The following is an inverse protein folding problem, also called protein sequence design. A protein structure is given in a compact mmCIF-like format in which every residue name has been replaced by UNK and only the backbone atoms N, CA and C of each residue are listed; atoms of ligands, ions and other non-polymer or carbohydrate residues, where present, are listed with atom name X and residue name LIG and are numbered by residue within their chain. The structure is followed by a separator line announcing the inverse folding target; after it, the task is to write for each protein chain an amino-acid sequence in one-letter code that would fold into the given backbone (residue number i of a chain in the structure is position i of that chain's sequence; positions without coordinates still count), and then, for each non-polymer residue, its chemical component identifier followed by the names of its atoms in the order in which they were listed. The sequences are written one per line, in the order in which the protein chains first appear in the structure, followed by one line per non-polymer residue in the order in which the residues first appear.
data_IF_979759242122
#
_entry.id   IF_979759242122
#
_cell.length_a   1.000
_cell.length_b   1.000
_cell.length_c   1.000
_cell.angle_alpha   90.00
_cell.angle_beta   90.00
_cell.angle_gamma   90.00
#
_symmetry.space_group_name_H-M   'P 1'
#
loop_
_entity.id
_entity.type
_entity.pdbx_description
1 polymer ?
#
# COMPACT_ATOMS: atom_id res chain seq x y z
N UNK A 1 -1.42 -20.80 13.37
CA UNK A 1 -0.50 -21.34 14.70
C UNK A 1 -0.72 -22.60 14.05
N UNK A 2 0.11 -23.57 14.94
CA UNK A 2 0.53 -24.99 14.02
C UNK A 2 -0.29 -25.86 14.62
N UNK A 3 -1.51 -25.14 15.48
CA UNK A 3 -2.48 -26.22 16.28
C UNK A 3 -3.33 -26.75 14.76
N UNK A 4 -3.26 -25.93 13.94
CA UNK A 4 -3.89 -26.93 12.80
C UNK A 4 -3.07 -28.63 12.01
N UNK A 5 -1.74 -28.11 12.56
CA UNK A 5 -1.06 -30.05 12.00
C UNK A 5 -1.14 -30.83 13.40
N UNK A 6 -2.09 -30.20 14.26
CA UNK A 6 -1.58 -30.96 16.20
C UNK A 6 -2.93 -31.40 16.31
N UNK A 7 -4.14 -30.90 15.67
CA UNK A 7 -5.65 -31.45 15.87
C UNK A 7 -5.90 -32.68 14.80
N UNK A 8 -6.99 -33.34 15.16
CA UNK A 8 -7.34 -34.42 14.40
C UNK A 8 -8.02 -34.04 13.08
N UNK A 9 -7.69 -32.94 13.35
CA UNK A 9 -9.43 -32.19 11.74
C UNK A 9 -8.01 -31.85 10.53
N UNK A 10 -7.01 -32.36 10.90
CA UNK A 10 -6.06 -32.34 9.76
C UNK A 10 -5.89 -33.68 8.92
N UNK A 11 -6.64 -33.80 8.33
CA UNK A 11 -6.56 -35.05 7.45
C UNK A 11 -5.54 -34.90 6.02
N UNK A 12 -4.20 -35.25 5.80
CA UNK A 12 -3.05 -35.36 5.04
C UNK A 12 -4.16 -36.22 3.46
N UNK A 13 -4.09 -35.38 2.76
CA UNK A 13 -4.61 -36.13 1.18
C UNK A 13 -3.07 -36.86 0.69
N UNK A 14 -3.08 -38.26 0.22
CA UNK A 14 -1.96 -38.75 -0.66
C UNK A 14 -1.27 -37.79 -1.81
N UNK A 15 -1.91 -36.70 -2.06
CA UNK A 15 -1.12 -35.86 -3.30
C UNK A 15 -0.48 -35.09 -2.47
N UNK A 16 1.11 -34.76 -3.04
CA UNK A 16 1.68 -33.52 -2.82
C UNK A 16 1.54 -32.28 -2.83
N UNK A 17 1.58 -31.40 -2.26
CA UNK A 17 1.64 -30.34 -2.21
C UNK A 17 2.13 -29.83 -3.76
N UNK A 18 1.37 -28.50 -4.58
CA UNK A 18 1.96 -27.94 -5.42
C UNK A 18 3.07 -26.94 -4.68
N UNK A 19 4.52 -26.74 -5.57
CA UNK A 19 5.04 -25.47 -4.97
C UNK A 19 4.58 -24.20 -5.53
N UNK A 20 3.92 -23.11 -5.27
CA UNK A 20 3.64 -22.02 -5.52
C UNK A 20 4.33 -21.23 -6.46
N UNK A 21 3.85 -21.15 -7.64
CA UNK A 21 5.08 -20.17 -8.68
C UNK A 21 4.40 -18.96 -8.34
N UNK A 22 5.60 -17.94 -8.97
CA UNK A 22 5.11 -16.18 -8.43
C UNK A 22 4.60 -16.58 -9.70
N UNK A 23 4.58 -14.91 -10.00
CA UNK A 23 3.94 -14.24 -11.06
C UNK A 23 4.78 -14.39 -12.42
N UNK A 24 3.68 -16.02 -13.35
CA UNK A 24 4.61 -16.24 -14.29
C UNK A 24 4.48 -14.98 -15.47
N UNK A 25 5.56 -14.61 -16.48
CA UNK A 25 5.16 -14.12 -17.24
C UNK A 25 6.54 -12.77 -17.50
N UNK A 26 6.70 -11.34 -18.10
CA UNK A 26 7.48 -10.60 -18.30
C UNK A 26 8.34 -10.88 -19.98
N UNK A 27 8.29 -10.17 -20.25
CA UNK A 27 8.68 -10.31 -21.91
C UNK A 27 9.61 -9.21 -22.07
N UNK A 28 10.29 -8.47 -21.31
CA UNK A 28 11.28 -7.61 -20.91
C UNK A 28 11.20 -6.02 -21.23
N UNK A 29 9.74 -5.74 -20.58
CA UNK A 29 9.15 -4.24 -20.72
C UNK A 29 10.24 -3.77 -19.51
N UNK A 30 10.08 -2.22 -19.86
CA UNK A 30 10.15 -1.30 -18.89
C UNK A 30 9.83 -1.41 -17.53
N UNK A 31 10.89 -1.25 -16.64
CA UNK A 31 10.28 -1.36 -15.14
C UNK A 31 9.12 -0.28 -14.36
N UNK A 32 8.26 -0.78 -13.57
CA UNK A 32 7.81 0.44 -12.62
C UNK A 32 7.36 -0.03 -11.65
N UNK A 33 7.46 0.84 -10.49
CA UNK A 33 6.71 1.24 -9.43
C UNK A 33 5.81 1.37 -8.62
N UNK A 34 5.09 1.56 -7.88
CA UNK A 34 4.36 2.31 -6.87
C UNK A 34 4.37 2.54 -5.77
N UNK A 35 4.89 3.75 -5.15
CA UNK A 35 5.17 4.05 -3.77
C UNK A 35 4.50 4.23 -2.65
N UNK A 36 3.02 3.55 -1.77
CA UNK A 36 2.19 3.70 -1.42
C UNK A 36 3.02 4.63 0.03
N UNK A 37 2.98 5.67 0.11
CA UNK A 37 3.54 6.24 1.58
C UNK A 37 1.44 6.48 2.29
N UNK A 38 1.22 5.71 3.10
CA UNK A 38 0.33 5.65 3.85
C UNK A 38 -0.13 6.29 5.24
N UNK A 39 -0.45 7.61 5.32
CA UNK A 39 -0.28 8.04 6.20
C UNK A 39 -1.62 7.84 7.23
N UNK A 40 -1.51 6.82 8.38
CA UNK A 40 -2.86 5.96 8.79
C UNK A 40 -3.65 6.69 9.96
N UNK A 41 -3.17 8.20 10.26
CA UNK A 41 -3.51 9.31 11.25
C UNK A 41 -2.67 9.88 11.63
N UNK A 42 -2.81 11.04 12.23
CA UNK A 42 -2.09 12.54 12.86
C UNK A 42 -1.71 13.56 11.32
N UNK A 43 -2.11 12.60 10.24
CA UNK A 43 -2.06 13.74 9.17
C UNK A 43 -3.12 14.87 8.60
N UNK A 44 -3.14 15.89 8.84
CA UNK A 44 -3.87 17.71 9.13
C UNK A 44 -3.96 17.95 7.61
N UNK A 45 -4.34 17.04 6.93
CA UNK A 45 -4.48 17.03 5.35
C UNK A 45 -5.22 18.14 5.05
N UNK A 46 -6.26 19.54 5.87
CA UNK A 46 -6.70 20.54 5.62
C UNK A 46 -5.35 21.75 5.95
N UNK A 47 -4.28 21.32 6.55
CA UNK A 47 -2.99 21.97 6.57
C UNK A 47 -1.63 21.64 5.64
N UNK A 48 -2.05 20.33 4.42
CA UNK A 48 -1.45 20.27 3.69
C UNK A 48 -1.32 20.76 2.23
N UNK A 49 -2.95 21.35 2.24
CA UNK A 49 -3.06 22.07 1.15
C UNK A 49 -4.01 22.80 1.55
N UNK A 50 -4.06 23.88 1.38
CA UNK A 50 -4.61 25.27 2.25
C UNK A 50 -5.34 26.00 0.61
N UNK A 51 -6.64 26.20 0.51
CA UNK A 51 -7.04 27.65 -0.32
C UNK A 51 -5.99 28.67 -0.18
N UNK A 52 -5.88 29.59 -1.26
CA UNK A 52 -4.75 30.89 -0.85
C UNK A 52 -5.79 32.07 -1.40
N UNK A 53 -5.89 32.15 -2.63
CA UNK A 53 -6.75 33.54 -3.27
C UNK A 53 -7.12 32.69 -4.53
N UNK A 54 -8.07 33.94 -5.41
CA UNK A 54 -8.60 33.93 -6.50
C UNK A 54 -9.72 33.37 -6.61
N UNK A 55 -10.66 32.67 -5.50
CA UNK A 55 -11.63 32.32 -5.48
C UNK A 55 -12.39 32.27 -6.37
N UNK A 56 -13.24 31.65 -6.83
CA UNK A 56 -14.64 32.12 -7.74
C UNK A 56 -15.68 32.51 -7.00
N UNK A 57 -16.40 31.61 -6.37
CA UNK A 57 -17.49 32.15 -5.13
C UNK A 57 -17.28 32.96 -3.51
N UNK A 58 -16.42 32.44 -3.05
CA UNK A 58 -16.16 32.56 -1.72
C UNK A 58 -14.11 33.03 -1.29
N UNK A 59 -14.19 33.71 -0.33
CA UNK A 59 -12.68 33.37 0.08
C UNK A 59 -12.47 32.06 0.93
N UNK A 60 -12.18 30.81 0.19
CA UNK A 60 -12.27 29.87 1.26
C UNK A 60 -10.81 29.96 1.98
N UNK A 61 -9.54 30.39 1.88
CA UNK A 61 -8.50 30.94 3.05
C UNK A 61 -9.82 31.76 4.07
N UNK A 62 -10.42 32.67 4.20
CA UNK A 62 -10.91 33.24 4.88
C UNK A 62 -11.75 32.22 5.74
N UNK A 63 -12.74 31.26 4.76
CA UNK A 63 -13.08 30.38 5.47
C UNK A 63 -12.42 29.36 6.33
N UNK A 64 -11.38 28.85 6.07
CA UNK A 64 -10.76 27.85 6.36
C UNK A 64 -10.43 28.74 7.76
N UNK A 65 -9.53 30.07 7.29
CA UNK A 65 -9.32 29.93 9.00
C UNK A 65 -10.00 30.60 9.69
N UNK A 66 -11.13 31.05 9.53
CA UNK A 66 -12.41 30.93 10.55
C UNK A 66 -12.97 29.63 11.21
N UNK A 67 -12.91 28.51 10.31
CA UNK A 67 -13.75 27.03 10.91
C UNK A 67 -12.33 26.38 11.49
N UNK A 68 -11.26 26.87 11.07
CA UNK A 68 -9.70 26.07 11.68
C UNK A 68 -9.03 26.78 13.12
N UNK A 69 -9.70 28.18 13.30
CA UNK A 69 -9.39 28.97 14.21
C UNK A 69 -8.03 29.43 14.75
N UNK A 70 -7.53 29.10 16.02
CA UNK A 70 -6.43 28.64 16.34
C UNK A 70 -5.26 27.57 15.34
N UNK A 71 -5.61 26.93 14.61
CA UNK A 71 -5.22 25.90 13.80
C UNK A 71 -4.95 26.07 12.32
N UNK A 72 -5.62 27.65 12.19
CA UNK A 72 -5.20 28.02 10.98
C UNK A 72 -3.93 28.18 10.48
N UNK A 73 -2.90 27.83 9.34
CA UNK A 73 -1.68 28.40 8.96
C UNK A 73 -1.65 30.25 8.38
N UNK A 74 -1.02 31.02 8.78
CA UNK A 74 -0.85 32.12 8.03
C UNK A 74 -0.23 31.99 6.66
N UNK A 75 -1.03 32.74 6.31
CA UNK A 75 -0.61 33.07 4.34
C UNK A 75 1.40 32.16 4.45
N UNK A 76 2.21 33.26 4.88
CA UNK A 76 3.61 32.97 5.41
C UNK A 76 4.41 31.84 5.39
N UNK A 77 3.15 31.21 5.94
CA UNK A 77 3.74 29.53 6.33
C UNK A 77 3.76 28.52 5.43
N UNK A 78 2.95 29.04 3.92
CA UNK A 78 2.96 27.99 3.20
C UNK A 78 3.12 28.48 2.16
N UNK A 79 3.56 27.47 1.22
CA UNK A 79 4.48 27.72 -0.28
C UNK A 79 3.44 27.72 -1.02
N UNK A 80 3.17 29.03 -2.02
CA UNK A 80 2.08 28.95 -2.92
C UNK A 80 2.21 28.46 -4.03
N UNK A 81 1.05 27.76 -4.68
CA UNK A 81 1.19 27.09 -6.38
C UNK A 81 0.08 27.08 -6.82
N UNK A 82 0.36 27.62 -8.28
CA UNK A 82 -0.55 28.12 -8.89
C UNK A 82 -1.54 27.02 -9.46
N UNK A 83 -3.28 26.80 -9.96
CA UNK A 83 -3.89 26.19 -10.21
C UNK A 83 -3.53 26.45 -11.97
N UNK A 84 -3.08 26.04 -13.07
CA UNK A 84 -2.94 25.76 -14.21
C UNK A 84 -4.48 26.07 -15.32
N UNK A 85 -5.18 24.71 -14.84
CA UNK A 85 -6.46 24.49 -15.80
C UNK A 85 -7.26 25.96 -15.66
N UNK A 86 -7.54 26.33 -14.40
CA UNK A 86 -8.95 26.90 -13.83
C UNK A 86 -9.76 26.68 -13.79
N UNK A 87 -10.31 25.04 -13.34
CA UNK A 87 -10.95 24.41 -13.31
C UNK A 87 -11.35 23.60 -11.61
N UNK A 88 -10.40 24.13 -10.81
CA UNK A 88 -10.79 24.41 -9.28
C UNK A 88 -10.95 25.28 -8.30
N UNK A 89 -12.03 25.69 -7.31
CA UNK A 89 -12.52 26.82 -6.54
C UNK A 89 -11.17 27.83 -6.58
N UNK A 90 -10.51 27.70 -6.92
CA UNK A 90 -9.22 29.02 -6.46
C UNK A 90 -8.28 28.58 -7.11
N UNK A 91 -7.50 30.20 -7.80
CA UNK A 91 -6.74 29.65 -8.99
C UNK A 91 -5.51 29.86 -7.99
N UNK A 92 -5.18 29.71 -7.05
CA UNK A 92 -3.86 29.48 -6.21
C UNK A 92 -3.95 28.92 -4.72
N UNK A 93 -3.12 27.70 -4.46
CA UNK A 93 -3.52 26.97 -3.36
C UNK A 93 -2.52 26.93 -2.58
N UNK A 94 -2.21 26.53 -1.04
CA UNK A 94 -0.50 26.80 -0.16
C UNK A 94 -0.37 25.08 0.22
N UNK A 95 0.95 24.82 0.08
CA UNK A 95 1.01 23.65 0.63
C UNK A 95 1.73 23.89 1.67
N UNK A 96 1.86 23.40 2.66
CA UNK A 96 2.56 23.21 4.04
C UNK A 96 4.43 23.63 3.80
N UNK A 97 5.05 24.23 4.34
CA UNK A 97 6.32 24.43 3.85
C UNK A 97 7.29 23.17 4.76
N UNK A 98 6.96 22.41 5.34
CA UNK A 98 7.54 20.95 5.97
C UNK A 98 7.55 20.13 4.53
N UNK A 99 6.77 20.27 3.47
CA UNK A 99 6.49 19.35 2.13
C UNK A 99 6.73 20.15 1.01
N UNK A 100 8.08 21.37 1.31
CA UNK A 100 8.36 22.16 0.07
C UNK A 100 8.63 21.53 -1.15
N UNK A 101 9.48 20.31 -1.32
CA UNK A 101 9.62 19.32 -2.22
C UNK A 101 8.43 18.98 -2.70
N UNK A 102 7.67 18.67 -2.48
CA UNK A 102 5.88 18.27 -2.98
C UNK A 102 5.71 19.70 -3.61
N UNK A 103 5.36 20.91 -3.35
CA UNK A 103 5.30 22.10 -4.03
C UNK A 103 6.30 22.02 -4.99
N UNK A 104 7.75 21.96 -5.24
CA UNK A 104 8.65 21.80 -6.50
C UNK A 104 8.24 21.09 -7.40
N UNK A 105 7.74 19.57 -6.52
CA UNK A 105 7.32 18.58 -8.08
C UNK A 105 6.40 18.81 -8.40
N UNK A 106 4.74 19.75 -7.90
CA UNK A 106 3.65 19.98 -8.62
C UNK A 106 4.16 21.07 -9.36
N UNK A 107 5.12 21.79 -9.06
CA UNK A 107 5.65 23.23 -10.42
C UNK A 107 5.89 22.86 -11.30
N UNK A 108 6.77 21.89 -10.99
CA UNK A 108 8.03 20.67 -12.54
C UNK A 108 6.91 19.83 -13.23
N UNK A 109 5.62 19.80 -12.33
CA UNK A 109 4.42 18.75 -13.47
C UNK A 109 4.80 17.26 -13.16
N UNK A 110 5.35 16.78 -11.92
CA UNK A 110 5.73 15.48 -11.44
C UNK A 110 5.02 15.21 -10.42
N UNK A 111 4.17 16.02 -9.28
CA UNK A 111 3.02 15.87 -8.78
C UNK A 111 1.88 16.02 -9.03
N UNK A 112 0.58 15.82 -8.29
CA UNK A 112 0.02 16.10 -8.54
C UNK A 112 -1.13 15.80 -7.13
N UNK A 113 -2.34 17.08 -7.09
CA UNK A 113 -3.09 16.64 -5.65
C UNK A 113 -4.17 16.25 -5.73
N UNK A 114 -4.81 15.13 -5.63
CA UNK A 114 -6.56 15.07 -5.11
C UNK A 114 -6.88 15.40 -4.06
N UNK A 115 -7.70 16.41 -4.04
CA UNK A 115 -8.31 16.60 -2.58
C UNK A 115 -9.58 16.19 -2.68
N UNK A 116 -10.58 16.54 -1.36
CA UNK A 116 -12.12 16.11 -1.30
C UNK A 116 -12.39 14.79 -2.09
N UNK A 117 -11.09 13.46 -1.53
CA UNK A 117 -11.18 12.19 -1.95
C UNK A 117 -11.71 11.57 -0.86
N UNK A 118 -13.13 10.69 -0.65
CA UNK A 118 -13.95 9.80 0.33
C UNK A 118 -14.67 8.84 -0.09
N UNK A 119 -14.80 7.64 0.81
CA UNK A 119 -14.97 6.50 0.49
C UNK A 119 -16.87 6.67 0.15
N UNK A 120 -17.38 6.84 -1.70
CA UNK A 120 -18.64 6.81 -1.27
C UNK A 120 -19.45 5.95 -1.78
N UNK A 121 -20.60 4.99 -1.79
CA UNK A 121 -21.12 4.85 -2.62
C UNK A 121 -21.82 4.60 -3.84
N UNK A 122 -22.43 5.98 -3.68
CA UNK A 122 -22.76 6.76 -5.11
C UNK A 122 -22.72 8.13 -4.56
N UNK A 123 -22.82 9.06 -5.91
CA UNK A 123 -22.58 10.53 -5.55
C UNK A 123 -24.40 10.71 -4.99
N UNK A 124 -24.04 11.36 -3.55
CA UNK A 124 -25.59 11.96 -2.96
C UNK A 124 -24.88 13.33 -2.58
N UNK A 125 -25.80 14.64 -2.20
CA UNK A 125 -26.22 15.33 -1.26
C UNK A 125 -26.18 15.77 -0.07
N UNK A 126 -25.93 16.75 0.72
CA UNK A 126 -26.26 16.53 1.69
C UNK A 126 -27.68 16.40 2.33
N UNK A 127 -28.36 16.94 1.76
CA UNK A 127 -29.99 16.61 1.61
C UNK A 127 -30.64 14.99 1.89
N UNK A 128 -30.07 14.24 0.64
CA UNK A 128 -30.06 12.79 1.15
C UNK A 128 -29.55 11.87 1.77
N UNK A 129 -28.54 12.77 2.39
CA UNK A 129 -27.85 12.05 3.44
C UNK A 129 -28.85 11.98 4.43
N UNK A 130 -29.16 13.52 4.86
CA UNK A 130 -30.24 13.42 6.54
C UNK A 130 -31.69 13.17 6.40
N UNK A 131 -31.92 12.75 5.07
CA UNK A 131 -33.42 11.87 4.81
C UNK A 131 -33.12 10.59 4.52
N UNK A 132 -31.61 9.90 4.97
CA UNK A 132 -31.62 8.77 4.52
C UNK A 132 -31.67 8.42 3.09
N UNK A 133 -32.24 9.28 1.95
CA UNK A 133 -32.36 8.06 0.59
C UNK A 133 -31.62 7.97 -0.29
N UNK A 134 -30.46 7.97 0.43
CA UNK A 134 -29.41 7.46 -0.55
C UNK A 134 -28.18 6.23 0.39
N UNK A 135 -27.98 5.72 -0.30
CA UNK A 135 -26.85 4.23 0.21
C UNK A 135 -25.17 5.03 0.56
N UNK A 136 -25.15 4.73 1.65
CA UNK A 136 -23.86 5.48 2.32
C UNK A 136 -22.79 3.98 2.75
N UNK A 137 -21.39 4.30 2.92
CA UNK A 137 -20.15 4.06 2.96
C UNK A 137 -21.05 2.72 4.62
N UNK A 138 -20.69 1.72 4.98
CA UNK A 138 -20.66 0.82 6.31
C UNK A 138 -20.26 1.94 6.97
N UNK A 139 -20.54 1.44 8.31
CA UNK A 139 -19.82 2.52 9.42
C UNK A 139 -18.86 3.91 9.27
N UNK A 140 -19.95 4.72 8.58
CA UNK A 140 -19.00 5.56 8.62
C UNK A 140 -18.50 6.30 10.20
N UNK A 141 -17.75 7.32 10.16
CA UNK A 141 -16.69 7.73 10.86
C UNK A 141 -16.30 6.76 12.12
N UNK A 142 -16.06 5.07 11.94
CA UNK A 142 -15.79 4.35 11.98
C UNK A 142 -13.51 4.45 11.67
N UNK A 143 -13.09 5.03 12.10
CA UNK A 143 -11.56 5.34 11.97
C UNK A 143 -10.71 3.74 11.04
N UNK A 144 -11.07 2.65 11.79
CA UNK A 144 -10.63 1.71 11.15
C UNK A 144 -11.41 1.03 9.76
N UNK A 145 -12.64 1.22 10.13
CA UNK A 145 -13.66 0.90 8.62
C UNK A 145 -13.55 2.06 7.61
N UNK A 146 -12.98 3.58 7.85
CA UNK A 146 -12.69 4.25 6.73
C UNK A 146 -11.54 3.91 6.06
N UNK A 147 -10.57 3.63 6.78
CA UNK A 147 -9.03 3.37 6.54
C UNK A 147 -9.24 2.01 5.21
N UNK A 148 -10.28 1.13 5.97
CA UNK A 148 -10.29 -0.11 5.35
C UNK A 148 -11.16 0.26 3.77
N UNK A 149 -12.47 1.09 3.86
CA UNK A 149 -12.90 1.42 2.55
C UNK A 149 -11.92 2.33 1.43
N UNK A 150 -11.06 3.17 2.24
CA UNK A 150 -9.59 3.80 1.09
C UNK A 150 -9.25 2.83 0.87
N UNK A 151 -8.29 1.40 1.50
CA UNK A 151 -7.75 0.65 0.87
C UNK A 151 -7.88 -0.18 -0.73
N UNK A 152 -9.50 0.14 0.01
CA UNK A 152 -10.35 -1.57 -0.99
C UNK A 152 -11.12 -0.40 -2.29
N UNK A 153 -11.04 0.17 -1.94
CA UNK A 153 -11.95 1.56 -3.01
C UNK A 153 -13.18 0.81 -3.05
N UNK A 154 -13.45 0.24 -2.37
CA UNK A 154 -14.93 -0.49 -2.06
C UNK A 154 -15.83 0.17 -0.54
N UNK A 155 -16.39 0.76 -1.09
CA UNK A 155 -17.37 1.22 0.09
C UNK A 155 -18.28 0.76 0.51
N UNK A 156 -18.88 0.05 -0.18
CA UNK A 156 -20.05 -1.17 -0.37
C UNK A 156 -19.59 -2.45 0.35
N UNK A 157 -18.40 -2.89 0.49
CA UNK A 157 -18.28 -4.49 1.35
C UNK A 157 -16.47 -4.14 1.57
N UNK A 158 -17.02 -4.57 3.32
CA UNK A 158 -15.93 -4.85 3.45
C UNK A 158 -14.76 -6.19 3.66
N UNK A 159 -15.12 -6.64 2.97
CA UNK A 159 -14.76 -8.25 2.11
C UNK A 159 -14.00 -7.82 1.30
N UNK A 160 -13.79 -7.11 0.58
CA UNK A 160 -13.35 -6.56 -0.47
C UNK A 160 -11.89 -6.76 -0.53
N UNK A 161 -10.80 -6.82 -1.76
CA UNK A 161 -10.01 -7.27 -1.58
C UNK A 161 -8.84 -5.76 -1.98
N UNK A 162 -7.79 -5.85 -1.77
CA UNK A 162 -6.65 -4.22 -1.45
C UNK A 162 -6.87 -4.12 -3.26
N UNK A 163 -6.99 -2.68 -3.30
CA UNK A 163 -7.18 -2.13 -4.93
C UNK A 163 -5.71 -2.06 -5.26
N UNK A 164 -4.61 -2.26 -4.68
CA UNK A 164 -2.84 -2.90 -5.56
C UNK A 164 -2.63 -4.22 -5.46
N UNK A 165 -3.85 -4.68 -4.71
CA UNK A 165 -3.49 -6.11 -5.26
C UNK A 165 -4.40 -6.43 -6.19
N UNK A 166 -6.15 -6.32 -6.64
CA UNK A 166 -6.58 -6.38 -7.46
C UNK A 166 -5.93 -5.91 -9.07
N UNK A 167 -5.34 -4.27 -8.59
CA UNK A 167 -4.14 -3.97 -10.21
C UNK A 167 -3.15 -5.18 -10.01
N UNK A 168 -2.43 -5.45 -8.93
CA UNK A 168 -1.03 -6.15 -9.77
C UNK A 168 -2.23 -7.87 -10.17
N UNK A 169 -3.24 -8.14 -9.91
CA UNK A 169 -3.79 -9.65 -10.13
C UNK A 169 -4.04 -9.32 -11.81
N UNK A 170 -5.00 -8.26 -11.77
CA UNK A 170 -5.22 -7.57 -13.37
C UNK A 170 -3.76 -7.63 -14.19
N UNK A 171 -2.94 -6.89 -14.04
CA UNK A 171 -1.74 -7.11 -14.94
C UNK A 171 -1.42 -8.40 -14.79
N UNK A 172 -0.99 -9.26 -14.24
CA UNK A 172 -0.54 -10.44 -14.10
C UNK A 172 -1.80 -11.89 -14.71
N UNK A 173 -2.70 -11.19 -14.92
CA UNK A 173 -3.60 -11.95 -15.46
C UNK A 173 -3.99 -11.32 -16.94
N UNK A 174 -3.09 -10.20 -17.59
CA UNK A 174 -2.86 -10.14 -19.05
C UNK A 174 -3.10 -11.26 -19.83
N UNK A 175 -3.38 -11.22 -21.24
CA UNK A 175 -2.73 -12.44 -22.36
C UNK A 175 -1.10 -12.08 -22.15
N UNK A 176 -0.57 -11.19 -22.22
CA UNK A 176 0.75 -10.57 -22.15
C UNK A 176 1.14 -9.97 -20.68
N UNK A 177 1.28 -11.63 -19.74
CA UNK A 177 1.25 -10.85 -18.73
C UNK A 177 2.54 -10.37 -17.84
N UNK A 178 1.72 -9.65 -16.97
CA UNK A 178 3.63 -8.86 -16.21
C UNK A 178 4.20 -9.72 -15.19
N UNK A 179 5.72 -9.81 -14.83
CA UNK A 179 5.09 -10.02 -13.80
C UNK A 179 5.66 -8.97 -12.48
N UNK A 180 4.73 -9.51 -11.77
CA UNK A 180 4.46 -8.89 -10.61
C UNK A 180 5.29 -8.70 -8.96
N UNK A 181 5.38 -7.84 -8.54
CA UNK A 181 5.30 -8.43 -6.64
C UNK A 181 5.13 -7.10 -6.12
N UNK A 182 4.86 -7.49 -4.93
CA UNK A 182 4.12 -6.61 -3.82
C UNK A 182 4.64 -7.22 -2.49
N UNK A 183 5.31 -5.62 -2.04
CA UNK A 183 6.14 -6.01 -0.57
C UNK A 183 5.23 -4.58 0.47
N UNK A 184 5.19 -4.73 1.71
CA UNK A 184 4.99 -4.34 2.60
C UNK A 184 5.59 -4.38 3.86
N UNK A 185 6.03 -2.77 4.54
CA UNK A 185 7.18 -2.28 5.51
C UNK A 185 6.38 -2.16 6.73
N UNK A 186 5.12 -2.09 6.41
CA UNK A 186 3.97 -1.79 7.27
C UNK A 186 3.21 -3.17 8.25
N UNK A 187 3.90 -4.28 7.45
CA UNK A 187 2.74 -5.83 8.13
C UNK A 187 1.86 -6.43 7.04
N UNK A 188 0.37 -6.51 7.55
CA UNK A 188 0.02 -6.84 6.60
C UNK A 188 -1.37 -5.59 6.60
N UNK A 189 -1.71 -4.96 5.35
CA UNK A 189 -2.16 -4.50 4.94
C UNK A 189 -3.28 -4.76 3.60
N UNK A 190 -4.64 -3.99 4.04
CA UNK A 190 -5.80 -4.73 3.14
C UNK A 190 -5.38 -3.72 1.84
N UNK A 191 -4.86 -2.82 1.67
CA UNK A 191 -4.62 -2.48 0.65
C UNK A 191 -4.01 -3.13 -0.74
N UNK A 192 -2.97 -4.01 0.00
CA UNK A 192 -1.98 -5.51 -0.66
C UNK A 192 -2.53 -6.42 -0.91
N UNK A 193 -3.86 -7.00 -0.28
CA UNK A 193 -4.36 -8.13 -0.48
C UNK A 193 -5.03 -8.30 -1.63
N UNK A 194 -4.70 -9.71 -2.62
CA UNK A 194 -4.98 -9.92 -3.92
C UNK A 194 -4.75 -11.49 -3.63
N UNK A 195 -4.53 -12.08 -4.83
CA UNK A 195 -4.33 -13.37 -5.29
C UNK A 195 -3.16 -14.05 -4.51
N UNK A 196 -1.94 -13.20 -4.74
CA UNK A 196 -0.64 -13.42 -4.14
C UNK A 196 -0.79 -12.38 -2.88
N UNK A 197 -0.22 -13.19 -1.87
CA UNK A 197 0.40 -12.40 -0.72
C UNK A 197 1.49 -11.34 -0.63
N UNK A 198 1.47 -10.15 -0.29
CA UNK A 198 2.72 -9.45 -0.39
C UNK A 198 4.17 -10.08 0.80
N UNK A 199 5.17 -9.68 0.02
CA UNK A 199 6.18 -10.04 0.89
C UNK A 199 6.46 -8.63 2.13
N UNK A 200 6.67 -9.81 3.41
CA UNK A 200 6.67 -8.36 4.56
C UNK A 200 8.57 -8.37 4.89
N UNK A 201 8.64 -6.71 4.93
CA UNK A 201 9.86 -6.87 4.59
C UNK A 201 10.08 -5.46 5.98
N UNK A 202 10.75 -5.87 7.32
CA UNK A 202 11.24 -5.02 8.22
C UNK A 202 11.93 -3.73 8.27
N UNK A 203 11.23 -2.77 8.78
CA UNK A 203 11.93 -1.50 8.39
C UNK A 203 13.41 -1.67 8.76
N UNK A 204 13.94 -2.17 9.68
CA UNK A 204 15.27 -2.15 9.78
C UNK A 204 16.18 -3.42 9.47
N UNK A 205 15.08 -4.27 9.59
CA UNK A 205 16.39 -5.34 9.81
C UNK A 205 16.13 -5.87 8.00
N UNK A 206 15.06 -5.60 7.11
CA UNK A 206 15.17 -5.70 5.85
C UNK A 206 13.92 -7.37 5.91
N UNK A 207 14.55 -8.50 5.05
CA UNK A 207 14.25 -9.77 5.05
C UNK A 207 14.75 -10.33 5.82
N UNK A 208 13.51 -11.23 7.55
CA UNK A 208 13.94 -11.47 8.16
C UNK A 208 13.58 -13.23 8.31
N UNK A 209 15.10 -13.59 7.60
CA UNK A 209 14.90 -14.78 7.37
C UNK A 209 14.96 -15.90 8.42
N UNK A 210 14.53 -17.49 8.69
CA UNK A 210 14.45 -18.49 9.59
C UNK A 210 15.70 -18.51 10.22
N UNK A 211 16.37 -18.32 11.54
CA UNK A 211 17.58 -18.61 11.84
C UNK A 211 17.64 -20.03 11.68
N UNK A 212 16.94 -20.66 11.50
CA UNK A 212 17.09 -22.28 11.75
C UNK A 212 16.93 -23.03 10.87
N UNK A 213 16.60 -22.15 9.44
CA UNK A 213 16.26 -22.80 8.25
C UNK A 213 17.59 -23.96 7.89
N UNK A 214 18.49 -23.80 7.46
CA UNK A 214 19.88 -24.78 7.18
C UNK A 214 19.76 -26.24 8.14
N UNK A 215 18.91 -25.91 9.37
CA UNK A 215 18.99 -27.21 9.79
C UNK A 215 17.60 -27.62 9.93
N UNK A 216 16.85 -27.08 9.81
CA UNK A 216 14.61 -27.29 9.86
C UNK A 216 14.42 -27.80 8.54
N UNK A 217 14.72 -27.07 7.49
CA UNK A 217 13.87 -26.70 6.49
C UNK A 217 14.07 -28.17 5.65
N UNK A 218 14.34 -29.51 5.25
CA UNK A 218 14.19 -30.66 5.36
C UNK A 218 12.34 -31.07 6.16
N UNK A 219 12.94 -31.14 7.41
CA UNK A 219 11.77 -31.70 8.28
C UNK A 219 10.50 -30.83 8.07
N UNK A 220 10.79 -29.47 8.02
CA UNK A 220 9.47 -28.54 7.80
C UNK A 220 8.62 -28.95 6.24
N UNK A 221 9.66 -29.03 5.69
CA UNK A 221 9.46 -29.54 3.98
C UNK A 221 8.62 -30.95 4.00
N UNK A 222 9.35 -31.77 4.89
CA UNK A 222 8.57 -33.49 4.71
C UNK A 222 7.41 -33.03 5.95
N UNK A 223 7.53 -31.97 6.68
CA UNK A 223 5.34 -32.22 7.26
C UNK A 223 5.00 -31.56 6.73
N UNK A 224 5.17 -30.37 5.73
CA UNK A 224 4.29 -29.60 5.11
C UNK A 224 4.33 -30.34 3.61
N UNK A 225 4.58 -30.88 3.17
CA UNK A 225 4.81 -31.46 1.96
C UNK A 225 3.31 -32.19 1.06
N UNK A 226 2.37 -32.92 2.25
CA UNK A 226 1.15 -33.39 1.73
C UNK A 226 0.29 -32.26 1.79
N UNK A 227 -0.84 -32.29 0.72
CA UNK A 227 -1.91 -31.43 0.89
C UNK A 227 -2.36 -32.13 1.96
N UNK A 228 -3.30 -30.70 2.68
CA UNK A 228 -4.57 -31.13 3.21
C UNK A 228 -5.69 -30.55 3.20
N UNK A 229 -6.59 -31.98 3.58
CA UNK A 229 -8.41 -31.29 3.20
C UNK A 229 -8.56 -30.38 3.88
N UNK A 230 -8.04 -29.92 5.28
CA UNK A 230 -8.59 -28.84 5.53
C UNK A 230 -8.07 -27.55 5.02
N UNK A 231 -9.01 -26.28 3.92
CA UNK A 231 -8.45 -25.62 3.82
C UNK A 231 -7.72 -24.19 4.47
N UNK A 232 -7.83 -24.27 5.72
CA UNK A 232 -7.31 -23.62 7.20
C UNK A 232 -5.27 -24.39 7.24
N UNK A 233 -6.01 -25.83 7.26
CA UNK A 233 -4.55 -26.34 7.38
C UNK A 233 -3.72 -26.24 5.83
N UNK A 234 -4.06 -26.47 4.48
CA UNK A 234 -3.65 -25.97 3.37
C UNK A 234 -3.30 -24.76 3.23
N UNK A 235 -4.01 -23.70 3.86
CA UNK A 235 -3.57 -22.05 3.42
C UNK A 235 -2.18 -22.08 4.41
N UNK A 236 -2.26 -22.51 5.82
CA UNK A 236 -1.25 -22.97 6.91
C UNK A 236 0.02 -23.14 5.90
N UNK A 237 0.31 -24.33 5.57
CA UNK A 237 1.17 -25.63 4.87
C UNK A 237 2.00 -24.76 4.08
N UNK A 238 0.77 -24.30 2.74
CA UNK A 238 1.64 -23.54 1.51
C UNK A 238 1.97 -22.07 1.67
N UNK A 239 1.48 -21.40 2.74
CA UNK A 239 2.38 -19.88 3.22
C UNK A 239 3.44 -20.20 4.08
N UNK A 240 3.66 -21.03 4.84
CA UNK A 240 4.82 -21.37 5.51
C UNK A 240 6.04 -21.84 4.70
N UNK A 241 5.76 -22.92 3.95
CA UNK A 241 6.55 -23.24 2.59
C UNK A 241 7.37 -21.99 2.03
N UNK A 242 6.09 -21.34 1.13
CA UNK A 242 6.77 -20.60 0.26
C UNK A 242 7.20 -19.12 1.48
N UNK A 243 6.92 -18.59 2.20
CA UNK A 243 7.65 -17.71 3.09
C UNK A 243 9.25 -18.36 3.39
N UNK A 244 8.86 -19.46 3.87
CA UNK A 244 10.77 -19.81 4.07
C UNK A 244 11.56 -19.61 3.01
N UNK A 245 10.88 -20.37 1.95
CA UNK A 245 11.81 -20.44 0.70
C UNK A 245 11.88 -18.82 0.03
N UNK A 246 11.07 -18.46 0.08
CA UNK A 246 11.04 -16.73 -0.50
C UNK A 246 11.53 -15.99 0.23
N UNK A 247 11.72 -16.05 1.54
CA UNK A 247 12.57 -14.89 2.54
C UNK A 247 14.20 -15.37 2.62
N UNK A 248 14.34 -16.68 1.90
CA UNK A 248 16.08 -16.85 1.56
C UNK A 248 16.45 -16.29 0.48
N UNK A 249 15.69 -16.46 -0.65
CA UNK A 249 15.95 -15.87 -2.20
C UNK A 249 15.91 -14.36 -1.71
N UNK A 250 15.14 -13.71 -1.17
CA UNK A 250 14.99 -12.06 -0.89
C UNK A 250 16.07 -12.06 0.04
N UNK A 251 16.34 -12.57 0.79
CA UNK A 251 17.38 -12.26 1.94
C UNK A 251 18.92 -11.98 1.68
N UNK A 252 19.17 -13.05 0.56
CA UNK A 252 20.38 -13.37 -0.34
C UNK A 252 20.19 -12.11 -1.51
N UNK A 253 19.38 -11.74 -2.13
CA UNK A 253 19.49 -10.56 -2.84
C UNK A 253 19.71 -9.81 -2.03
N UNK A 254 19.39 -9.20 -1.20
CA UNK A 254 19.20 -8.06 -0.59
C UNK A 254 20.48 -7.25 0.64
N UNK A 255 21.44 -8.75 1.18
CA UNK A 255 22.78 -8.83 1.44
C UNK A 255 23.43 -7.98 0.91
N UNK A 256 23.91 -8.07 -0.34
CA UNK A 256 24.72 -7.30 -0.64
C UNK A 256 24.36 -6.00 -1.46
N UNK A 257 22.86 -5.69 -1.34
CA UNK A 257 22.41 -4.01 -1.58
C UNK A 257 23.46 -3.15 -0.97
N UNK A 258 24.16 -2.10 -1.69
CA UNK A 258 24.48 -0.34 -1.46
C UNK A 258 23.66 0.06 -2.29
N UNK A 259 22.97 1.45 -1.02
CA UNK A 259 22.99 2.46 -2.12
C UNK A 259 23.54 3.67 -2.19
N UNK A 260 23.55 4.29 -2.73
CA UNK A 260 24.78 5.21 -2.79
C UNK A 260 23.59 6.54 -2.37
N UNK A 261 22.63 6.97 -2.24
CA UNK A 261 21.76 7.90 -1.23
C UNK A 261 22.19 7.23 0.02
N UNK A 262 22.65 8.45 0.81
CA UNK A 262 22.07 8.34 2.30
C UNK A 262 20.92 8.56 2.60
N UNK A 263 20.34 7.81 3.83
CA UNK A 263 18.53 7.78 4.73
C UNK A 263 19.09 8.55 6.03
N UNK A 264 18.25 9.60 6.51
CA UNK A 264 18.54 9.99 7.69
C UNK A 264 18.02 8.81 8.73
N UNK A 265 18.59 8.80 9.95
CA UNK A 265 18.00 7.76 10.75
C UNK A 265 16.42 8.38 11.69
N UNK A 266 15.28 8.42 10.49
CA UNK A 266 14.16 8.08 11.37
C UNK A 266 13.51 6.96 10.51
N UNK A 267 11.97 6.88 11.14
CA UNK A 267 10.89 5.50 11.05
C UNK A 267 10.74 5.39 9.54
N UNK A 268 10.44 6.80 8.82
CA UNK A 268 9.90 6.46 7.71
C UNK A 268 11.08 6.68 6.48
N UNK A 269 12.31 7.19 6.88
CA UNK A 269 13.44 7.09 6.01
C UNK A 269 13.71 5.39 5.92
N UNK A 270 13.99 4.97 7.30
CA UNK A 270 14.35 3.27 7.26
C UNK A 270 13.35 2.71 6.57
N UNK A 271 11.78 2.77 6.09
CA UNK A 271 10.86 2.46 5.44
C UNK A 271 11.28 2.30 3.95
N UNK A 272 11.59 3.81 3.92
CA UNK A 272 11.52 4.30 2.26
C UNK A 272 13.16 3.56 1.63
N UNK A 273 14.26 3.82 2.47
CA UNK A 273 15.56 3.03 2.57
C UNK A 273 15.39 1.35 1.96
N UNK A 274 14.65 0.46 2.49
CA UNK A 274 14.39 -0.98 2.44
C UNK A 274 13.48 -1.06 1.26
N UNK A 275 12.33 -0.25 0.75
CA UNK A 275 12.07 0.15 -0.39
C UNK A 275 12.90 0.09 -1.70
N UNK A 276 14.04 0.82 -1.25
CA UNK A 276 14.84 1.36 -2.23
C UNK A 276 16.20 0.45 -2.53
N UNK A 277 16.33 -0.30 -1.53
CA UNK A 277 16.93 -1.50 -1.58
C UNK A 277 16.18 -2.73 -2.64
N UNK A 278 15.06 -2.85 -2.26
CA UNK A 278 14.43 -3.59 -3.11
C UNK A 278 14.06 -3.65 -4.79
N UNK A 279 14.19 -2.43 -4.77
CA UNK A 279 13.75 -1.41 -5.84
C UNK A 279 15.47 -1.75 -7.20
N UNK A 280 16.64 -1.20 -6.03
CA UNK A 280 17.60 -1.91 -6.79
C UNK A 280 17.74 -3.36 -7.02
N UNK A 281 17.65 -4.68 -6.34
CA UNK A 281 17.51 -5.84 -6.95
C UNK A 281 16.76 -6.08 -7.60
N UNK A 282 15.43 -5.39 -8.16
CA UNK A 282 14.54 -5.76 -9.47
C UNK A 282 15.66 -6.41 -10.54
N UNK A 283 16.58 -6.28 -10.92
CA UNK A 283 17.16 -6.71 -11.96
C UNK A 283 17.46 -8.44 -11.77
N UNK A 284 17.89 -8.78 -10.56
CA UNK A 284 17.88 -10.09 -10.05
C UNK A 284 16.54 -10.80 -10.12
N UNK A 285 15.25 -10.35 -9.40
CA UNK A 285 14.28 -10.70 -9.70
C UNK A 285 13.04 -10.90 -10.87
N UNK A 286 13.41 -9.96 -11.84
CA UNK A 286 13.20 -9.86 -13.09
C UNK A 286 11.77 -9.30 -13.03
N UNK A 287 11.62 -8.33 -11.96
CA UNK A 287 9.58 -8.18 -11.94
C UNK A 287 9.96 -6.83 -13.00
N UNK A 288 8.60 -6.93 -13.14
CA UNK A 288 8.46 -5.19 -14.07
C UNK A 288 7.57 -4.67 -13.87
N UNK A 289 6.73 -5.02 -12.78
CA UNK A 289 5.71 -4.26 -12.23
C UNK A 289 5.50 -4.36 -10.31
N UNK A 290 6.34 -3.37 -9.72
CA UNK A 290 6.28 -3.63 -8.09
C UNK A 290 5.30 -2.74 -7.34
N UNK A 291 4.74 -2.69 -6.16
CA UNK A 291 4.13 -2.29 -5.51
C UNK A 291 4.70 -2.60 -4.26
N UNK A 292 4.52 -0.97 -3.30
CA UNK A 292 5.44 -0.80 -2.09
C UNK A 292 4.50 -0.33 -1.23
N UNK A 293 3.81 -0.56 -0.01
CA UNK A 293 3.18 -0.47 0.93
C UNK A 293 4.58 -0.29 1.68
N UNK A 294 4.15 1.36 2.49
CA UNK A 294 5.39 2.32 3.46
C UNK A 294 3.34 2.90 4.53
#
# INVERSE_FOLDING_TARGET
SPEFHVSSSNKLAPAVRPVREGSGGGVGRGYKAIVVLFMSGGCDSYNMLVPLSACAAHDLYEEYTRVRTNLALPKSGLDAIDEVSGTQPCATFGVHKALSEVSRLYRAGDAAFIANVGPLVEPLTKQQYYDGSAALPSSLFSHNTQTRHTQTVVAQDLSADGILGRVLDSLAAQPSPYRVAAYSIAGSVRMLKGLQPPDIVDQNDGIVRYSAYNRLSGYVGNMTRLQSASAFGETYSQELQDMLVRTEVLGDLLDGVKLDTAFPDTSIARQLEQVARLIKTRGSVDTEREVFFV
#
